data_IF_277673471826
#
_entry.id   IF_277673471826
#
_cell.length_a   1.000
_cell.length_b   1.000
_cell.length_c   1.000
_cell.angle_alpha   90.00
_cell.angle_beta   90.00
_cell.angle_gamma   90.00
#
_symmetry.space_group_name_H-M   'P 1'
#
loop_
_entity.id
_entity.type
_entity.pdbx_description
1 polymer ?
#
# COMPACT_ATOMS: atom_id res chain seq x y z
N UNK A 1 1.00 -5.04 -8.71
CA UNK A 1 -0.21 -5.21 -8.78
C UNK A 1 -0.19 -6.60 -7.49
N UNK A 2 -0.82 -6.35 -6.72
CA UNK A 2 -1.11 -7.11 -5.23
C UNK A 2 -1.45 -8.37 -5.87
N UNK A 3 -1.14 -9.12 -4.88
CA UNK A 3 -1.05 -11.21 -5.52
C UNK A 3 -1.83 -11.48 -4.38
N UNK A 4 -1.21 -11.31 -2.93
CA UNK A 4 -1.32 -11.96 -1.54
C UNK A 4 -1.28 -11.09 -0.92
N UNK A 5 -1.36 -11.03 0.50
CA UNK A 5 -1.51 -10.12 1.75
C UNK A 5 0.29 -9.60 1.67
N UNK A 6 0.62 -10.91 1.81
CA UNK A 6 2.40 -10.19 2.27
C UNK A 6 2.73 -9.67 1.36
N UNK A 7 2.64 -10.27 -0.01
CA UNK A 7 3.25 -9.53 -1.21
C UNK A 7 2.98 -8.13 -1.76
N UNK A 8 1.86 -7.83 -0.93
CA UNK A 8 0.88 -6.74 -1.22
C UNK A 8 2.31 -5.70 -0.03
N UNK A 9 2.04 -6.22 0.73
CA UNK A 9 2.71 -5.30 2.01
C UNK A 9 3.86 -4.92 1.54
N UNK A 10 5.22 -6.15 0.88
CA UNK A 10 5.89 -5.85 0.42
C UNK A 10 6.26 -4.98 -0.61
N UNK A 11 5.39 -5.14 -1.27
CA UNK A 11 5.29 -3.88 -2.67
C UNK A 11 5.15 -2.29 -1.83
N UNK A 12 4.20 -2.28 -0.84
CA UNK A 12 4.35 -0.54 -0.23
C UNK A 12 5.58 -0.39 0.08
N UNK A 13 6.01 -1.18 1.07
CA UNK A 13 7.42 -1.07 1.86
C UNK A 13 8.90 -0.68 0.85
N UNK A 14 8.31 -1.16 -0.67
CA UNK A 14 9.12 -1.52 -2.17
C UNK A 14 9.26 0.33 -2.55
N UNK A 15 7.89 0.63 -2.67
CA UNK A 15 7.20 2.28 -3.07
C UNK A 15 7.86 3.15 -2.49
N UNK A 16 7.85 2.69 -1.23
CA UNK A 16 8.28 3.96 -0.20
C UNK A 16 10.12 4.46 -0.18
N UNK A 17 10.26 3.87 -0.78
CA UNK A 17 12.07 3.79 -1.35
C UNK A 17 12.05 3.90 -2.83
N UNK A 18 11.17 3.89 -3.36
CA UNK A 18 11.21 4.10 -5.04
C UNK A 18 11.81 5.52 -5.24
N UNK A 19 12.09 5.72 -6.20
CA UNK A 19 12.06 7.34 -7.00
C UNK A 19 10.90 7.57 -7.43
N UNK A 20 10.17 8.46 -7.57
CA UNK A 20 9.20 8.76 -7.92
C UNK A 20 7.88 8.38 -7.45
N UNK A 21 6.76 8.06 -8.21
CA UNK A 21 5.45 7.74 -8.31
C UNK A 21 4.90 5.58 -8.55
N UNK A 22 4.05 5.19 -7.38
CA UNK A 22 4.10 3.88 -7.28
C UNK A 22 2.40 3.92 -7.39
N UNK A 23 2.05 3.02 -7.76
CA UNK A 23 0.57 2.55 -7.94
C UNK A 23 0.62 1.30 -7.76
N UNK A 24 -0.07 1.07 -6.60
CA UNK A 24 -0.44 -0.49 -6.04
C UNK A 24 -2.06 -0.50 -6.50
N UNK A 25 -2.35 -1.49 -7.12
CA UNK A 25 -3.99 -2.18 -7.67
C UNK A 25 -3.80 -3.62 -7.20
N UNK A 26 -5.57 -3.44 -6.79
CA UNK A 26 -5.85 -4.87 -6.26
C UNK A 26 -5.36 -5.22 -4.77
N UNK A 27 -5.81 -4.13 -3.80
CA UNK A 27 -5.31 -4.24 -2.97
C UNK A 27 -6.08 -4.95 -2.03
N UNK A 28 -7.25 -5.95 -2.05
CA UNK A 28 -8.35 -6.50 -1.23
C UNK A 28 -8.04 -7.64 -0.69
N UNK A 29 -6.91 -8.30 -1.14
CA UNK A 29 -5.97 -9.11 0.35
C UNK A 29 -5.15 -8.26 1.05
N UNK A 30 -4.56 -7.16 1.24
CA UNK A 30 -4.42 -5.96 1.83
C UNK A 30 -5.21 -5.55 3.20
N UNK A 31 -6.50 -5.62 2.88
CA UNK A 31 -7.58 -4.78 3.67
C UNK A 31 -7.84 -6.31 4.57
N UNK A 32 -8.06 -7.22 3.91
CA UNK A 32 -8.49 -8.10 4.99
C UNK A 32 -7.80 -8.56 5.51
N UNK A 33 -6.16 -8.59 5.67
CA UNK A 33 -5.02 -8.90 6.73
C UNK A 33 -4.30 -7.67 7.57
N UNK A 34 -4.69 -6.67 7.31
CA UNK A 34 -3.95 -5.47 7.54
C UNK A 34 -5.26 -4.24 8.30
N UNK A 35 -5.51 -4.16 9.09
CA UNK A 35 -6.32 -3.00 9.51
C UNK A 35 -5.88 -1.84 9.29
N UNK A 36 -6.42 -0.84 8.04
CA UNK A 36 -6.05 0.76 8.16
C UNK A 36 -4.49 0.44 8.24
N UNK A 37 -4.33 -0.13 6.91
CA UNK A 37 -2.19 0.17 7.18
C UNK A 37 -1.78 1.47 6.80
N UNK A 38 -2.55 2.18 5.78
CA UNK A 38 -2.42 3.10 5.09
C UNK A 38 -2.57 4.51 6.04
N UNK A 39 -3.04 4.28 7.27
CA UNK A 39 -3.19 5.06 8.33
C UNK A 39 -2.09 4.79 9.21
N UNK A 40 -1.84 3.67 9.60
CA UNK A 40 -0.62 3.11 10.28
C UNK A 40 0.66 3.72 9.84
N UNK A 41 1.07 3.79 8.81
CA UNK A 41 2.06 4.21 7.59
C UNK A 41 2.34 5.90 7.69
N UNK A 42 1.15 6.23 7.79
CA UNK A 42 1.18 7.82 7.18
C UNK A 42 1.63 8.46 8.97
N UNK A 43 1.12 7.78 9.87
CA UNK A 43 1.57 8.06 11.00
C UNK A 43 2.95 8.35 11.36
N UNK A 44 3.89 7.20 10.77
CA UNK A 44 5.03 7.06 11.16
C UNK A 44 5.82 7.95 9.67
N UNK A 45 5.09 8.87 8.41
CA UNK A 45 5.58 9.80 8.05
C UNK A 45 5.44 9.41 6.40
N UNK A 46 5.09 7.85 6.20
CA UNK A 46 4.70 7.63 5.19
C UNK A 46 4.02 8.81 4.10
N UNK A 47 4.07 9.27 2.68
CA UNK A 47 3.59 9.50 1.57
C UNK A 47 2.80 8.63 0.94
N UNK A 48 1.48 8.27 1.51
CA UNK A 48 0.88 7.01 0.86
C UNK A 48 -0.58 7.70 1.08
N UNK A 49 -1.29 7.23 -0.58
CA UNK A 49 -3.07 7.90 -0.24
C UNK A 49 -3.60 6.81 -1.02
N UNK A 50 -5.00 6.51 -0.44
CA UNK A 50 -5.76 5.41 -1.03
C UNK A 50 -6.56 6.23 -1.71
N UNK A 51 -7.10 6.18 -3.00
CA UNK A 51 -8.10 6.58 -4.17
C UNK A 51 -8.76 5.43 -4.57
N UNK A 52 -9.87 6.09 -5.57
CA UNK A 52 -10.83 5.26 -6.39
C UNK A 52 -10.19 5.42 -8.20
N UNK A 53 -9.81 4.98 -8.64
CA UNK A 53 -9.72 5.37 -10.23
C UNK A 53 -11.37 5.29 -10.69
N UNK A 54 -11.78 5.75 -11.29
CA UNK A 54 -13.06 5.73 -12.18
C UNK A 54 -12.80 4.93 -13.16
#
# INVERSE_FOLDING_TARGET
MATDLRASASLILAALVADGETIVRRIYHLDRGYEHIEDKLRSVGANIERFKEE
#
